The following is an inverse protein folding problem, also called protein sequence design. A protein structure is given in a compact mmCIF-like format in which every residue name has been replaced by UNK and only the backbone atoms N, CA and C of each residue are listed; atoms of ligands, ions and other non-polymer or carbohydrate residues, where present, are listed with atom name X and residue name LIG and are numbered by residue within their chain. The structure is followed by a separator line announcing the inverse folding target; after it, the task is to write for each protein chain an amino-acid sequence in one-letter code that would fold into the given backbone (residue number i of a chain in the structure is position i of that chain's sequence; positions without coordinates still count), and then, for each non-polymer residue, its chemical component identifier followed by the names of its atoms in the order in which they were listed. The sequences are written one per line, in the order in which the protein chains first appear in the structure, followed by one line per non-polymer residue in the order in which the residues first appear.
data_IF_046035067655
#
_entry.id   IF_046035067655
#
_cell.length_a   1.000
_cell.length_b   1.000
_cell.length_c   1.000
_cell.angle_alpha   90.00
_cell.angle_beta   90.00
_cell.angle_gamma   90.00
#
_symmetry.space_group_name_H-M   'P 1'
#
loop_
_entity.id
_entity.type
_entity.pdbx_description
1 polymer ?
#
# COMPACT_ATOMS: atom_id res chain seq x y z
N UNK A 1 15.08 6.38 -2.87
CA UNK A 1 14.86 7.07 -1.31
C UNK A 1 14.49 5.47 -0.07
N UNK A 2 14.53 5.62 1.10
CA UNK A 2 14.18 4.54 1.71
C UNK A 2 12.78 4.94 1.93
N UNK A 3 11.98 3.86 1.64
CA UNK A 3 10.73 3.93 2.01
C UNK A 3 10.37 2.56 2.91
N UNK A 4 10.96 2.68 3.90
CA UNK A 4 11.20 1.19 4.65
C UNK A 4 10.09 1.72 5.65
N UNK A 5 10.32 3.11 6.02
CA UNK A 5 9.24 3.38 7.02
C UNK A 5 7.68 3.53 6.87
N UNK A 6 7.64 3.77 5.60
CA UNK A 6 6.29 3.96 5.37
C UNK A 6 5.78 2.65 5.19
N UNK A 7 6.39 1.57 4.58
CA UNK A 7 5.91 0.44 4.46
C UNK A 7 6.00 -0.37 5.69
N UNK A 8 6.56 0.03 6.67
CA UNK A 8 6.21 -0.86 7.71
C UNK A 8 5.15 0.10 8.48
N UNK A 9 5.04 1.66 8.40
CA UNK A 9 3.53 1.88 8.80
C UNK A 9 2.27 1.72 8.49
N UNK A 10 2.37 1.23 6.94
CA UNK A 10 1.24 0.38 6.71
C UNK A 10 1.58 -1.04 6.72
N UNK A 11 2.37 -1.87 6.86
CA UNK A 11 1.93 -3.43 7.41
C UNK A 11 1.55 -3.19 9.31
N UNK A 12 1.68 -2.42 9.60
CA UNK A 12 1.42 -2.19 10.96
C UNK A 12 -0.21 -1.83 11.27
N UNK A 13 -0.95 -1.21 10.34
CA UNK A 13 -2.33 -0.66 10.33
C UNK A 13 -2.39 -1.95 9.49
N UNK A 14 -2.36 -2.68 8.68
CA UNK A 14 -3.03 -3.90 8.04
C UNK A 14 -3.20 -5.17 9.09
N UNK A 15 -2.08 -5.52 10.44
CA UNK A 15 -1.93 -6.03 10.68
C UNK A 15 -2.86 -5.89 12.22
N UNK A 16 -3.52 -4.73 12.00
CA UNK A 16 -4.20 -4.05 13.50
C UNK A 16 -3.68 -4.24 14.86
N UNK A 17 -2.25 -4.07 14.48
CA UNK A 17 -1.39 -4.63 15.60
C UNK A 17 -1.01 -3.58 16.72
N UNK A 18 -0.94 -2.20 15.95
CA UNK A 18 -0.46 -0.71 16.37
C UNK A 18 -0.80 0.42 15.77
N UNK A 19 -1.00 1.55 16.98
CA UNK A 19 -1.23 2.46 16.56
C UNK A 19 -0.12 2.73 15.60
N UNK A 20 -0.26 3.52 14.30
CA UNK A 20 0.87 4.28 13.46
C UNK A 20 1.23 5.50 13.96
N UNK A 21 0.46 5.78 15.19
CA UNK A 21 1.03 7.25 15.95
C UNK A 21 1.41 6.50 17.34
N UNK A 22 2.38 6.73 18.18
CA UNK A 22 2.91 5.98 19.43
C UNK A 22 4.36 5.73 18.98
N UNK A 23 4.67 5.30 20.57
CA UNK A 23 5.93 5.23 20.80
C UNK A 23 6.59 4.15 20.58
N UNK A 24 7.62 4.19 19.11
CA UNK A 24 8.50 3.17 18.36
C UNK A 24 7.64 3.40 16.87
N UNK A 25 6.88 4.14 16.62
CA UNK A 25 6.12 3.90 15.61
C UNK A 25 7.43 5.17 14.47
N UNK A 26 7.54 4.73 13.39
CA UNK A 26 8.34 5.03 12.03
C UNK A 26 8.10 6.37 11.99
N UNK A 27 9.17 7.52 12.12
CA UNK A 27 8.53 9.01 11.46
C UNK A 27 8.15 9.14 10.49
N UNK A 28 7.19 9.50 9.93
CA UNK A 28 6.85 9.77 8.60
C UNK A 28 6.91 11.21 7.57
N UNK A 29 7.63 11.84 6.90
CA UNK A 29 7.04 12.87 6.42
C UNK A 29 5.39 13.56 6.32
N UNK A 30 5.12 14.47 6.41
CA UNK A 30 3.51 14.38 6.12
C UNK A 30 2.57 14.57 5.50
N UNK A 31 3.41 14.40 4.35
CA UNK A 31 2.56 14.42 2.84
C UNK A 31 2.39 12.53 3.22
N UNK A 32 3.68 11.85 3.33
CA UNK A 32 3.26 9.98 3.39
C UNK A 32 2.31 9.70 4.83
N UNK A 33 2.26 10.54 5.96
CA UNK A 33 1.70 10.36 7.09
C UNK A 33 0.09 10.92 6.42
N UNK A 34 -0.29 12.21 5.68
CA UNK A 34 -1.69 11.93 5.04
C UNK A 34 -2.36 10.83 4.22
N UNK A 35 -1.28 11.05 3.36
CA UNK A 35 -1.87 9.82 2.51
C UNK A 35 -1.89 8.23 3.02
N UNK A 36 -1.40 8.08 4.31
CA UNK A 36 -1.32 6.60 4.82
C UNK A 36 -2.95 6.76 5.95
N UNK A 37 -3.40 8.14 6.08
CA UNK A 37 -4.38 8.31 6.57
C UNK A 37 -5.60 8.14 6.27
N UNK A 38 -5.42 8.82 5.23
CA UNK A 38 -6.35 9.46 3.92
C UNK A 38 -6.67 8.06 3.30
N UNK A 39 -5.93 6.89 3.18
CA UNK A 39 -6.04 5.62 2.13
C UNK A 39 -5.94 6.13 0.74
N UNK A 40 -4.69 7.14 0.31
CA UNK A 40 -4.47 7.38 -0.81
C UNK A 40 -3.51 6.52 -1.39
N UNK A 41 -4.09 5.16 -1.91
CA UNK A 41 -3.18 4.30 -2.33
C UNK A 41 -2.12 4.88 -3.90
N UNK A 42 -3.07 6.15 -4.39
CA UNK A 42 -2.36 6.19 -5.74
C UNK A 42 -0.90 6.75 -5.34
N UNK A 43 -0.98 7.74 -4.43
CA UNK A 43 0.44 8.77 -3.61
C UNK A 43 1.12 7.53 -3.15
N UNK A 44 0.74 6.55 -2.18
CA UNK A 44 1.81 5.35 -1.36
C UNK A 44 2.46 4.66 -2.65
N UNK A 45 1.38 4.59 -3.81
CA UNK A 45 2.05 3.63 -4.79
C UNK A 45 3.56 4.79 -5.21
N UNK A 46 3.53 5.97 -5.55
CA UNK A 46 4.44 7.08 -5.85
C UNK A 46 5.30 7.39 -4.96
N UNK A 47 4.98 6.79 -3.63
CA UNK A 47 6.06 6.86 -2.65
C UNK A 47 7.25 5.41 -2.84
N UNK A 48 6.74 4.60 -3.60
CA UNK A 48 7.35 3.13 -3.55
C UNK A 48 6.75 2.59 -2.36
N UNK A 49 5.75 2.13 -2.12
CA UNK A 49 4.88 1.18 -1.38
C UNK A 49 4.67 0.04 -2.35
N UNK A 50 4.87 -1.27 -1.91
CA UNK A 50 5.07 -2.20 -2.61
C UNK A 50 3.81 -2.74 -2.61
N UNK A 51 3.51 -3.37 -3.99
CA UNK A 51 2.31 -3.64 -4.33
C UNK A 51 1.47 -4.34 -3.74
N UNK A 52 2.28 -5.50 -3.07
CA UNK A 52 1.26 -6.66 -1.98
C UNK A 52 0.88 -5.51 -1.02
N UNK A 53 1.86 -4.70 -0.25
CA UNK A 53 1.19 -3.78 0.87
C UNK A 53 0.14 -3.36 -0.06
N UNK A 54 -0.38 -2.51 -0.83
CA UNK A 54 -1.05 -1.78 -1.37
C UNK A 54 -2.45 -2.32 -1.58
N UNK A 55 -2.30 -3.72 -1.97
CA UNK A 55 -3.43 -4.67 -2.49
C UNK A 55 -4.10 -5.27 -1.12
N UNK A 56 -3.14 -5.48 0.28
CA UNK A 56 -3.78 -5.83 1.18
C UNK A 56 -3.97 -4.56 1.93
N UNK A 57 -4.51 -3.23 1.65
CA UNK A 57 -4.23 -1.98 2.32
C UNK A 57 -5.59 -1.95 1.96
N UNK A 58 -5.77 -1.86 -0.17
CA UNK A 58 -7.08 -1.65 -0.48
C UNK A 58 -8.28 -2.46 -0.04
N UNK A 59 -8.06 -3.89 0.73
CA UNK A 59 -9.11 -4.80 1.31
C UNK A 59 -9.01 -4.01 2.20
N UNK A 60 -8.12 -4.05 3.16
CA UNK A 60 -8.80 -2.99 4.88
C UNK A 60 -9.35 -1.76 4.03
N UNK A 61 -9.39 -0.88 3.46
CA UNK A 61 -10.09 0.07 3.45
C UNK A 61 -11.60 -0.19 2.29
N UNK A 62 -11.97 -1.55 2.25
CA UNK A 62 -13.12 -1.72 1.60
C UNK A 62 -13.17 -1.32 -0.28
N UNK A 63 -11.74 -1.14 -0.48
CA UNK A 63 -11.82 -1.42 -2.32
C UNK A 63 -11.26 -2.37 -3.07
N UNK A 64 -12.55 -2.69 -3.62
CA UNK A 64 -12.07 -4.45 -4.50
C UNK A 64 -10.50 -4.15 -5.50
N UNK A 65 -10.17 -5.38 -5.48
CA UNK A 65 -9.34 -5.61 -6.81
C UNK A 65 -9.45 -4.56 -8.05
N UNK A 66 -10.41 -4.81 -8.62
CA UNK A 66 -10.76 -4.00 -10.00
C UNK A 66 -10.32 -2.06 -9.66
N UNK A 67 -11.57 -1.70 -8.66
CA UNK A 67 -10.88 -0.30 -7.76
C UNK A 67 -9.93 -0.15 -8.15
N UNK A 68 -9.02 -0.46 -7.39
CA UNK A 68 -7.47 -0.46 -6.84
C UNK A 68 -6.26 -0.09 -8.38
N UNK A 69 -6.84 -1.23 -9.41
CA UNK A 69 -6.14 -1.20 -10.61
C UNK A 69 -6.33 -0.03 -11.49
N UNK A 70 -7.66 0.14 -11.01
CA UNK A 70 -7.80 1.63 -11.86
C UNK A 70 -6.83 2.99 -11.43
N UNK A 71 -7.19 3.00 -10.13
CA UNK A 71 -6.08 4.14 -9.48
C UNK A 71 -4.72 3.94 -9.69
N UNK A 72 -4.04 2.84 -9.76
CA UNK A 72 -2.34 2.64 -9.81
C UNK A 72 -2.31 2.61 -11.88
N UNK A 73 -3.13 3.16 -12.29
CA UNK A 73 -3.19 3.03 -14.12
C UNK A 73 -2.14 4.05 -14.28
N UNK A 74 -0.94 3.84 -14.89
CA UNK A 74 0.17 5.14 -15.20
C UNK A 74 1.20 5.37 -13.48
N UNK A 75 0.99 4.66 -12.41
CA UNK A 75 2.08 4.64 -11.53
C UNK A 75 3.16 3.79 -12.03
N UNK A 76 3.85 4.01 -11.32
CA UNK A 76 5.25 2.94 -11.96
C UNK A 76 5.11 1.91 -11.55
N UNK A 77 3.65 1.23 -11.09
CA UNK A 77 3.57 -0.17 -10.20
C UNK A 77 3.40 -1.01 -11.12
N UNK A 78 3.95 -1.74 -12.28
CA UNK A 78 3.31 -2.49 -13.27
C UNK A 78 2.67 -3.80 -12.43
N UNK A 79 1.21 -3.74 -12.56
CA UNK A 79 0.12 -5.17 -12.10
C UNK A 79 0.37 -5.77 -13.75
N UNK A 80 1.48 -6.58 -13.71
CA UNK A 80 1.64 -7.15 -14.49
C UNK A 80 0.38 -8.60 -14.71
N UNK A 81 -0.49 -8.88 -15.58
CA UNK A 81 -1.33 -10.24 -15.02
C UNK A 81 -0.79 -11.60 -15.45
N UNK A 82 0.38 -12.12 -14.51
CA UNK A 82 1.00 -13.24 -14.79
C UNK A 82 -0.25 -14.59 -14.26
N UNK A 83 -0.55 -15.36 -15.33
CA UNK A 83 -1.37 -16.55 -15.16
C UNK A 83 -0.85 -17.34 -14.21
N UNK A 84 -1.60 -17.58 -13.24
CA UNK A 84 -0.98 -18.35 -12.05
C UNK A 84 -0.29 -19.64 -12.72
N UNK A 85 0.42 -20.14 -12.30
CA UNK A 85 1.13 -21.78 -12.97
C UNK A 85 0.02 -22.70 -12.41
N UNK A 86 -1.10 -22.83 -11.69
CA UNK A 86 -2.04 -23.81 -11.33
C UNK A 86 -3.06 -23.49 -12.55
N UNK A 87 -3.13 -22.58 -13.24
CA UNK A 87 -4.56 -22.37 -14.63
C UNK A 87 -3.93 -22.23 -15.72
N UNK A 88 -2.49 -22.59 -15.75
CA UNK A 88 -1.74 -22.83 -16.80
C UNK A 88 -1.72 -24.18 -17.67
N UNK A 89 -2.64 -25.37 -16.95
CA UNK A 89 -2.80 -26.65 -17.29
C UNK A 89 -4.54 -26.73 -17.65
#
# INVERSE_FOLDING_TARGET
MDNYPLQRALFERIRGSGSHTGAGAPVLPLDQETALAQGDLRALAEYGVHPVLLNAFARLIGKSRDEYRELLVGTGVAVEEVTPRWRAS
#
